data_IF_046934299672
#
_entry.id   IF_046934299672
#
_cell.length_a   1.000
_cell.length_b   1.000
_cell.length_c   1.000
_cell.angle_alpha   90.00
_cell.angle_beta   90.00
_cell.angle_gamma   90.00
#
_symmetry.space_group_name_H-M   'P 1'
#
loop_
_entity.id
_entity.type
_entity.pdbx_description
1 polymer ?
#
# COMPACT_ATOMS: atom_id res chain seq x y z
N UNK A 1 -19.24 -4.75 -9.49
CA UNK A 1 -19.63 -3.60 -8.82
C UNK A 1 -18.89 -3.11 -7.88
N UNK A 2 -17.76 -2.31 -7.95
CA UNK A 2 -17.47 -0.73 -7.62
C UNK A 2 -17.07 -0.19 -8.54
N UNK A 3 -18.18 1.31 -9.22
CA UNK A 3 -17.71 2.10 -9.97
C UNK A 3 -17.38 3.42 -9.55
N UNK A 4 -16.71 3.62 -8.36
CA UNK A 4 -16.01 4.67 -7.19
C UNK A 4 -14.57 4.39 -7.29
N UNK A 5 -13.78 5.28 -7.82
CA UNK A 5 -12.40 5.53 -7.44
C UNK A 5 -11.82 5.27 -6.33
N UNK A 6 -12.43 6.08 -5.44
CA UNK A 6 -12.09 5.62 -3.81
C UNK A 6 -11.60 4.45 -3.04
N UNK A 7 -13.22 3.56 -3.54
CA UNK A 7 -13.02 1.98 -2.88
C UNK A 7 -12.28 1.07 -4.04
N UNK A 8 -11.91 1.16 -4.88
CA UNK A 8 -10.57 0.59 -5.96
C UNK A 8 -9.59 0.80 -5.26
N UNK A 9 -9.07 2.03 -4.93
CA UNK A 9 -7.93 2.22 -4.34
C UNK A 9 -7.66 1.13 -2.95
N UNK A 10 -9.32 1.41 -2.13
CA UNK A 10 -9.00 0.97 -1.15
C UNK A 10 -9.26 -0.65 -1.11
N UNK A 11 -9.99 -0.92 -2.26
CA UNK A 11 -9.68 -2.69 -2.22
C UNK A 11 -8.52 -3.15 -2.99
N UNK A 12 -7.78 -2.29 -3.90
CA UNK A 12 -6.47 -2.67 -3.99
C UNK A 12 -6.89 -3.46 -5.36
N UNK A 13 -8.00 -3.02 -6.22
CA UNK A 13 -8.25 -3.20 -7.46
C UNK A 13 -7.37 -2.41 -8.61
N UNK A 14 -7.48 -3.18 -10.40
CA UNK A 14 -7.11 -2.38 -10.99
C UNK A 14 -7.44 -1.25 -11.25
N UNK A 15 -6.71 -0.39 -11.43
CA UNK A 15 -7.43 0.96 -12.16
C UNK A 15 -7.82 1.48 -13.37
N UNK A 16 -7.89 0.18 -14.40
CA UNK A 16 -8.45 -0.18 -15.62
C UNK A 16 -9.86 -0.43 -15.71
N UNK A 17 -10.25 -1.81 -14.93
CA UNK A 17 -11.57 -1.83 -15.05
C UNK A 17 -12.30 -1.65 -13.44
N UNK A 18 -11.31 -1.78 -12.66
CA UNK A 18 -11.90 -1.50 -11.29
C UNK A 18 -12.13 -2.70 -9.95
N UNK A 19 -12.15 -4.11 -11.13
CA UNK A 19 -13.12 -5.09 -10.59
C UNK A 19 -11.44 -6.26 -10.42
N UNK A 20 -10.45 -6.27 -11.48
CA UNK A 20 -9.11 -7.33 -10.92
C UNK A 20 -8.56 -6.98 -9.65
N UNK A 21 -8.39 -7.53 -9.49
CA UNK A 21 -7.16 -7.71 -7.89
C UNK A 21 -5.78 -7.50 -8.79
N UNK A 22 -4.63 -6.54 -7.52
CA UNK A 22 -3.44 -5.90 -8.29
C UNK A 22 -2.43 -7.35 -7.56
N UNK A 23 -3.20 -7.26 -6.67
CA UNK A 23 -2.09 -8.63 -5.70
C UNK A 23 -2.73 -9.64 -5.64
N UNK A 24 -1.65 -10.59 -6.29
CA UNK A 24 -1.80 -12.06 -5.61
C UNK A 24 -2.21 -12.89 -4.80
N UNK A 25 -2.05 -12.27 -3.14
CA UNK A 25 -1.97 -12.66 -1.93
C UNK A 25 -3.03 -11.88 -1.07
N UNK A 26 -3.30 -12.44 0.38
CA UNK A 26 -4.04 -11.86 1.09
C UNK A 26 -3.22 -10.61 1.62
N UNK A 27 -3.71 -9.41 1.92
CA UNK A 27 -3.71 -8.47 2.80
C UNK A 27 -2.09 -8.44 3.82
N UNK A 28 -2.49 -9.75 4.46
CA UNK A 28 -2.02 -10.14 5.92
C UNK A 28 -0.53 -11.03 5.60
N UNK A 29 -0.52 -11.49 4.45
CA UNK A 29 0.62 -12.61 3.36
C UNK A 29 2.15 -11.89 3.19
N UNK A 30 3.24 -12.38 4.90
CA UNK A 30 4.35 -11.90 5.18
C UNK A 30 5.24 -12.55 3.85
N UNK A 31 5.28 -13.16 2.93
CA UNK A 31 5.83 -14.53 2.14
C UNK A 31 5.95 -13.45 0.51
N UNK A 32 4.84 -12.75 0.43
CA UNK A 32 4.86 -12.71 -0.85
C UNK A 32 4.59 -10.63 -0.75
N UNK A 33 4.68 -10.61 -0.06
CA UNK A 33 4.40 -8.85 -0.13
C UNK A 33 5.02 -7.82 -0.97
N UNK A 34 5.82 -8.06 -1.96
CA UNK A 34 6.07 -7.27 -2.91
C UNK A 34 5.51 -7.84 -4.44
N UNK A 35 4.75 -8.92 -4.59
CA UNK A 35 4.43 -9.66 -4.90
C UNK A 35 2.78 -8.91 -5.98
N UNK A 36 2.88 -8.79 -7.19
CA UNK A 36 2.00 -7.73 -7.99
C UNK A 36 1.64 -9.03 -9.22
N UNK A 37 0.77 -8.83 -9.71
CA UNK A 37 -0.11 -9.46 -10.78
C UNK A 37 0.65 -9.05 -12.66
N UNK A 38 0.91 -9.40 -13.02
CA UNK A 38 1.48 -8.83 -14.22
C UNK A 38 0.33 -8.37 -15.22
N UNK A 39 -0.51 -9.35 -15.42
CA UNK A 39 -2.03 -8.67 -16.00
C UNK A 39 -3.34 -8.83 -15.03
N UNK A 40 -3.85 -8.14 -15.31
CA UNK A 40 -6.17 -8.21 -14.57
C UNK A 40 -6.47 -8.97 -14.96
N UNK A 41 -6.78 -10.19 -14.00
CA UNK A 41 -7.37 -11.23 -14.61
C UNK A 41 -9.05 -11.34 -15.33
N UNK A 42 -9.12 -9.90 -15.03
CA UNK A 42 -10.58 -9.77 -15.59
C UNK A 42 -10.24 -8.98 -17.00
N UNK A 43 -10.39 -7.63 -17.37
CA UNK A 43 -9.67 -7.00 -18.70
C UNK A 43 -8.38 -7.32 -18.93
N UNK A 44 -7.20 -8.57 -18.86
CA UNK A 44 -6.05 -8.73 -19.40
C UNK A 44 -5.27 -7.55 -19.66
N UNK A 45 -5.41 -6.34 -19.16
CA UNK A 45 -4.72 -5.14 -19.12
C UNK A 45 -3.30 -5.25 -18.36
N UNK A 46 -1.72 -5.16 -19.41
CA UNK A 46 -0.88 -5.22 -18.50
C UNK A 46 -0.82 -4.34 -16.93
N UNK A 47 -0.57 -4.75 -15.64
CA UNK A 47 -0.16 -3.94 -14.63
C UNK A 47 0.91 -3.44 -14.52
N UNK A 48 2.00 -4.45 -15.15
CA UNK A 48 3.74 -3.67 -15.32
C UNK A 48 3.73 -3.07 -16.78
N UNK A 49 3.19 -1.83 -16.45
CA UNK A 49 3.76 -1.60 -18.16
C UNK A 49 5.16 -1.52 -18.31
N UNK A 50 6.37 -1.31 -17.62
CA UNK A 50 7.94 -0.96 -17.58
C UNK A 50 8.46 -2.03 -16.32
N UNK A 51 9.41 -2.90 -17.29
CA UNK A 51 10.13 -3.18 -15.94
C UNK A 51 10.47 -2.29 -14.79
N UNK A 52 10.87 -2.47 -13.67
CA UNK A 52 10.92 -1.91 -12.00
C UNK A 52 9.86 -0.98 -11.92
N UNK A 53 8.65 -0.55 -13.13
CA UNK A 53 7.72 0.67 -12.65
C UNK A 53 7.01 0.89 -11.27
N UNK A 54 7.31 -0.21 -10.39
CA UNK A 54 7.21 -0.37 -9.05
C UNK A 54 8.09 -0.22 -7.80
N UNK A 55 9.21 0.47 -8.60
CA UNK A 55 10.50 0.84 -7.82
C UNK A 55 9.81 2.54 -7.52
N UNK A 56 9.59 3.04 -8.12
CA UNK A 56 8.92 4.26 -7.78
C UNK A 56 8.06 4.18 -6.16
N UNK A 57 7.43 3.54 -6.65
CA UNK A 57 5.76 3.11 -5.08
C UNK A 57 6.86 2.72 -3.92
N UNK A 58 8.38 2.46 -4.08
CA UNK A 58 9.01 2.88 -3.03
C UNK A 58 9.19 4.02 -2.14
N UNK A 59 9.07 5.38 -2.91
CA UNK A 59 9.10 6.62 -2.48
C UNK A 59 7.73 6.81 -1.51
N UNK A 60 6.26 7.06 -1.85
CA UNK A 60 5.51 6.53 -0.72
C UNK A 60 5.27 6.03 0.21
N UNK A 61 6.11 4.25 0.06
CA UNK A 61 6.51 3.68 1.07
C UNK A 61 7.09 3.60 2.31
N UNK A 62 8.09 5.22 1.87
CA UNK A 62 9.34 5.79 3.14
C UNK A 62 8.62 7.35 3.52
N UNK A 63 7.69 7.43 2.50
CA UNK A 63 6.43 8.89 3.41
C UNK A 63 5.68 8.18 4.19
N UNK A 64 5.13 7.29 4.26
CA UNK A 64 4.28 6.32 5.02
C UNK A 64 5.37 5.91 6.53
N UNK A 65 6.40 5.34 6.08
CA UNK A 65 6.95 5.06 7.35
C UNK A 65 7.46 6.23 8.16
N UNK A 66 7.65 7.42 7.57
CA UNK A 66 8.66 8.51 7.86
C UNK A 66 6.94 8.96 8.78
N UNK A 67 5.58 8.82 8.36
CA UNK A 67 4.26 9.50 8.66
C UNK A 67 4.19 8.85 10.43
N UNK A 68 4.50 6.67 9.96
CA UNK A 68 4.07 6.07 11.16
C UNK A 68 5.04 6.18 12.35
N UNK A 69 6.42 6.81 11.83
CA UNK A 69 7.24 7.18 13.26
C UNK A 69 7.11 8.26 14.10
N UNK A 70 6.77 9.22 12.98
CA UNK A 70 6.09 10.91 13.80
C UNK A 70 4.94 10.41 14.68
N UNK A 71 3.88 9.78 13.90
CA UNK A 71 2.47 9.53 14.53
C UNK A 71 2.82 8.35 16.22
N UNK A 72 3.58 7.50 15.87
CA UNK A 72 3.79 6.62 17.01
C UNK A 72 4.83 7.31 18.06
N UNK A 73 5.58 8.17 17.80
CA UNK A 73 6.38 9.56 18.57
C UNK A 73 5.51 10.28 19.38
N UNK A 74 4.78 11.02 18.90
CA UNK A 74 3.70 12.08 19.31
C UNK A 74 2.47 11.08 20.06
N UNK A 75 2.02 9.60 20.00
CA UNK A 75 1.01 8.83 20.27
C UNK A 75 1.51 8.62 21.68
N UNK A 76 2.98 7.81 21.63
CA UNK A 76 3.21 7.66 23.15
C UNK A 76 3.68 9.00 23.94
N UNK A 77 3.96 9.82 23.57
CA UNK A 77 4.31 11.45 24.17
C UNK A 77 2.89 11.64 24.65
N UNK A 78 1.82 11.55 24.40
CA UNK A 78 0.42 12.19 24.48
C UNK A 78 -0.75 11.17 25.64
N UNK A 79 -0.22 9.95 25.29
CA UNK A 79 -0.96 8.93 25.41
C UNK A 79 -0.91 8.17 27.16
N UNK A 80 0.88 8.34 27.29
CA UNK A 80 1.58 8.47 27.80
C UNK A 80 2.42 8.64 29.15
N UNK A 81 2.19 9.08 30.43
CA UNK A 81 2.07 10.06 31.34
C UNK A 81 3.88 10.24 31.62
N UNK A 82 4.52 9.59 31.88
CA UNK A 82 5.80 9.32 31.47
C UNK A 82 6.97 7.91 31.12
N UNK A 83 6.94 8.72 29.82
CA UNK A 83 6.95 7.78 28.45
C UNK A 83 8.50 7.20 28.95
N UNK A 84 9.06 6.13 28.93
CA UNK A 84 10.47 5.77 28.73
C UNK A 84 11.12 5.47 27.08
N UNK A 85 12.29 5.39 26.99
CA UNK A 85 12.82 4.89 25.69
C UNK A 85 12.42 3.89 25.12
N UNK A 86 12.31 2.85 25.93
CA UNK A 86 11.73 1.59 25.36
C UNK A 86 10.69 1.51 25.17
N UNK A 87 9.64 2.43 25.22
CA UNK A 87 8.23 2.20 24.62
C UNK A 87 8.16 3.11 23.51
N UNK A 88 8.85 3.79 23.09
CA UNK A 88 9.11 4.73 21.77
C UNK A 88 9.89 3.82 20.65
N UNK A 89 10.53 2.85 21.08
CA UNK A 89 11.15 1.94 20.15
C UNK A 89 10.11 0.39 20.06
N UNK A 90 9.83 0.33 20.99
CA UNK A 90 8.96 -1.25 20.77
C UNK A 90 7.64 -0.84 20.38
N UNK A 91 6.86 0.82 20.36
CA UNK A 91 5.53 0.84 19.65
C UNK A 91 6.15 0.91 17.99
N UNK A 92 7.05 1.55 17.84
CA UNK A 92 7.79 2.13 16.61
C UNK A 92 7.91 0.92 16.01
N UNK A 93 8.44 -0.37 16.35
CA UNK A 93 8.96 -1.59 15.90
C UNK A 93 7.40 -2.50 15.92
N UNK A 94 6.81 -2.61 16.84
CA UNK A 94 5.65 -3.22 16.41
C UNK A 94 4.70 -2.90 15.33
N UNK A 95 4.28 -1.70 15.49
CA UNK A 95 3.17 -0.79 14.42
C UNK A 95 4.19 -1.11 13.36
N UNK A 96 5.39 -0.75 12.78
CA UNK A 96 5.91 -1.27 11.49
C UNK A 96 5.85 -2.62 10.99
N UNK A 97 6.19 -3.43 11.89
CA UNK A 97 6.07 -5.20 11.70
C UNK A 97 4.27 -5.32 11.01
N UNK A 98 3.23 -5.06 12.13
CA UNK A 98 2.15 -5.04 12.09
C UNK A 98 1.69 -4.35 10.37
N UNK A 99 1.95 -3.00 10.46
CA UNK A 99 1.66 -1.71 9.17
C UNK A 99 2.17 -2.43 7.35
N UNK A 100 3.73 -2.97 7.89
CA UNK A 100 4.09 -3.19 6.41
C UNK A 100 3.50 -3.41 5.70
N UNK A 101 2.72 -4.68 5.74
CA UNK A 101 2.01 -5.48 4.73
C UNK A 101 0.77 -4.26 3.72
N UNK A 102 0.39 -3.74 4.57
CA UNK A 102 -0.49 -2.63 4.04
C UNK A 102 -0.11 -1.43 3.18
N UNK A 103 1.21 -0.99 3.75
CA UNK A 103 2.06 -0.10 3.72
C UNK A 103 2.75 -0.28 2.55
N UNK A 104 3.14 -1.17 2.27
CA UNK A 104 3.56 -1.74 0.69
C UNK A 104 2.40 -2.06 -0.33
N UNK A 105 1.99 -2.40 0.34
CA UNK A 105 0.26 -2.59 -0.87
C UNK A 105 -0.09 -1.40 -1.09
N UNK A 106 -0.74 -0.31 -0.06
CA UNK A 106 -1.15 1.00 -0.40
C UNK A 106 0.04 2.27 -1.32
N UNK A 107 1.24 1.35 -0.96
CA UNK A 107 2.03 2.30 -1.68
C UNK A 107 2.01 2.19 -3.32
N UNK A 108 2.42 0.80 -3.48
CA UNK A 108 1.96 0.28 -4.86
C UNK A 108 1.01 0.52 -5.61
N UNK A 109 -0.31 0.34 -4.77
CA UNK A 109 -1.71 0.90 -5.06
C UNK A 109 -2.15 2.65 -6.01
N UNK A 110 -1.20 3.44 -4.67
CA UNK A 110 -1.42 4.74 -5.05
C UNK A 110 -0.43 5.18 -6.47
N UNK A 111 0.67 4.63 -6.51
CA UNK A 111 1.26 4.64 -7.46
C UNK A 111 1.39 4.65 -8.42
N UNK A 112 0.34 3.27 -8.87
CA UNK A 112 -0.60 2.65 -10.32
C UNK A 112 -1.70 3.70 -10.45
N UNK A 113 -2.26 4.26 -9.18
CA UNK A 113 -3.22 5.16 -9.73
C UNK A 113 -2.92 6.64 -10.01
N UNK A 114 -2.28 6.90 -9.61
CA UNK A 114 -1.19 8.39 -9.69
C UNK A 114 -0.07 8.10 -10.84
N UNK A 115 0.93 7.60 -11.36
CA UNK A 115 1.83 7.52 -11.74
C UNK A 115 1.29 6.22 -12.97
N UNK A 116 0.48 5.61 -13.03
CA UNK A 116 -0.03 4.67 -13.97
C UNK A 116 -0.78 5.15 -15.26
N UNK A 117 -0.65 4.77 -16.30
CA UNK A 117 -1.04 5.37 -17.74
C UNK A 117 -1.91 4.66 -18.01
N UNK A 118 -2.41 3.86 -16.73
CA UNK A 118 -4.22 3.17 -17.06
C UNK A 118 -5.53 4.22 -16.96
N UNK A 119 -5.81 4.55 -17.99
CA UNK A 119 -7.32 4.92 -18.07
C UNK A 119 -8.42 3.78 -17.47
N UNK A 120 -9.46 4.33 -16.44
CA UNK A 120 -10.19 3.75 -16.49
C UNK A 120 -11.62 3.65 -18.10
N UNK A 121 -11.54 2.34 -18.38
CA UNK A 121 -12.63 2.00 -19.33
C UNK A 121 -13.39 0.76 -18.65
N UNK A 122 -14.36 1.39 -17.88
CA UNK A 122 -14.86 0.17 -18.03
C UNK A 122 -15.78 -0.58 -18.39
N UNK A 123 -15.99 -1.82 -18.26
CA UNK A 123 -16.48 -2.95 -19.07
C UNK A 123 -18.09 -2.99 -19.09
#
# INVERSE_FOLDING_TARGET
>A
MSKSLGLAIASCKCPHCREGKLFPVSPFSYRKLSATNKKCEVCGVNLIPEPGFYDGAMYISYAFSVALVITSLVAVTVLVKKPELWMYMSTVVVLNIILLPAMLRYSKTLYQFGMGKLKYRGF
#
